data_IF_419680052898
#
_entry.id   IF_419680052898
#
_cell.length_a   1.000
_cell.length_b   1.000
_cell.length_c   1.000
_cell.angle_alpha   90.00
_cell.angle_beta   90.00
_cell.angle_gamma   90.00
#
_symmetry.space_group_name_H-M   'P 1'
#
loop_
_entity.id
_entity.type
_entity.pdbx_description
1 polymer ?
#
# COMPACT_ATOMS: atom_id res chain seq x y z
N UNK A 1 13.13 -18.33 4.48
CA UNK A 1 12.23 -19.22 4.58
C UNK A 1 11.30 -17.72 4.57
N UNK A 2 10.44 -17.60 3.57
CA UNK A 2 9.07 -17.22 3.85
C UNK A 2 7.84 -17.69 4.69
N UNK A 3 7.39 -17.56 5.50
CA UNK A 3 6.46 -17.62 6.03
C UNK A 3 4.88 -16.71 4.90
N UNK A 4 4.64 -17.37 4.11
CA UNK A 4 3.06 -17.42 2.98
C UNK A 4 2.31 -17.99 4.48
N UNK A 5 1.51 -17.30 4.66
CA UNK A 5 0.43 -17.68 5.66
C UNK A 5 -0.38 -18.34 4.61
N UNK A 6 -1.02 -19.58 5.38
CA UNK A 6 -2.21 -20.15 4.65
C UNK A 6 -3.02 -19.31 3.74
N UNK A 7 -3.26 -18.38 4.18
CA UNK A 7 -4.50 -17.16 3.69
C UNK A 7 -4.40 -16.24 2.89
N UNK A 8 -3.05 -16.23 2.10
CA UNK A 8 -2.44 -15.41 1.14
C UNK A 8 -3.07 -15.86 -0.09
N UNK A 9 -3.88 -17.02 -0.42
CA UNK A 9 -4.43 -17.50 -1.50
C UNK A 9 -5.78 -17.00 -1.39
N UNK A 10 -6.10 -16.09 -0.41
CA UNK A 10 -7.63 -16.22 -0.39
C UNK A 10 -8.21 -14.46 -0.66
N UNK A 11 -7.33 -13.75 -0.75
CA UNK A 11 -7.36 -12.69 -1.40
C UNK A 11 -6.70 -11.98 -2.93
N UNK A 12 -6.87 -12.89 -3.57
CA UNK A 12 -6.31 -12.33 -4.68
C UNK A 12 -7.34 -13.32 -5.72
N UNK A 13 -8.44 -12.64 -5.81
CA UNK A 13 -9.50 -12.62 -7.00
C UNK A 13 -8.99 -11.94 -8.58
N UNK A 14 -9.60 -12.91 -9.20
CA UNK A 14 -8.65 -11.80 -10.75
C UNK A 14 -8.91 -10.55 -10.96
N UNK A 15 -10.27 -10.04 -10.19
CA UNK A 15 -10.37 -8.71 -10.44
C UNK A 15 -9.79 -7.60 -9.71
N UNK A 16 -8.52 -8.28 -8.57
CA UNK A 16 -7.79 -7.27 -7.73
C UNK A 16 -6.27 -7.69 -8.46
N UNK A 17 -5.84 -8.55 -9.05
CA UNK A 17 -4.87 -8.57 -10.00
C UNK A 17 -4.58 -7.32 -10.64
N UNK A 18 -4.48 -6.12 -11.72
CA UNK A 18 -4.53 -5.58 -11.59
C UNK A 18 -4.02 -3.93 -10.52
N UNK A 19 -5.05 -4.11 -9.28
CA UNK A 19 -4.36 -2.80 -8.40
C UNK A 19 -3.04 -3.26 -7.99
N UNK A 20 -3.27 -5.19 -7.26
CA UNK A 20 -1.70 -5.45 -7.05
C UNK A 20 -0.47 -5.27 -7.70
N UNK A 21 -0.90 -5.22 -9.29
CA UNK A 21 0.21 -5.56 -9.86
C UNK A 21 0.60 -4.02 -10.41
N UNK A 22 -0.30 -3.33 -10.11
CA UNK A 22 -0.01 -1.49 -9.92
C UNK A 22 0.62 -1.21 -8.56
N UNK A 23 0.36 -1.72 -7.71
CA UNK A 23 1.58 -1.87 -6.56
C UNK A 23 2.42 -2.05 -6.26
N UNK A 24 2.96 -3.39 -6.65
CA UNK A 24 3.95 -3.98 -7.27
C UNK A 24 4.89 -3.24 -8.00
N UNK A 25 4.49 -2.71 -9.21
CA UNK A 25 5.47 -1.95 -9.89
C UNK A 25 5.92 -0.82 -9.55
N UNK A 26 5.38 0.26 -8.49
CA UNK A 26 5.62 1.35 -7.76
C UNK A 26 6.33 0.57 -6.55
N UNK A 27 6.56 -0.07 -5.92
CA UNK A 27 6.99 -0.58 -4.37
C UNK A 27 8.07 -1.60 -5.31
N UNK A 28 8.39 -1.92 -6.08
CA UNK A 28 8.91 -3.17 -6.53
C UNK A 28 8.65 -4.72 -5.95
N UNK A 29 7.30 -4.49 -4.74
CA UNK A 29 7.08 -5.73 -3.66
C UNK A 29 5.57 -5.67 -4.00
N UNK A 30 4.63 -6.15 -3.49
CA UNK A 30 3.47 -6.01 -2.74
C UNK A 30 3.88 -5.77 -1.08
N UNK A 31 3.89 -4.60 -0.49
CA UNK A 31 3.04 -3.94 1.04
C UNK A 31 2.38 -4.82 1.77
N UNK A 32 2.78 -5.30 2.41
CA UNK A 32 1.54 -5.55 3.24
C UNK A 32 0.68 -5.69 4.07
N UNK A 33 0.58 -4.33 4.08
CA UNK A 33 -0.64 -3.22 4.72
C UNK A 33 -1.68 -3.44 3.34
N UNK A 34 -1.24 -3.29 2.56
CA UNK A 34 -1.97 -3.67 0.57
C UNK A 34 -2.35 -4.79 0.75
N UNK A 35 -1.44 -5.97 1.05
CA UNK A 35 -2.47 -7.60 1.27
C UNK A 35 -3.24 -7.61 2.49
N UNK A 36 -3.06 -6.72 3.59
CA UNK A 36 -4.28 -7.08 4.45
C UNK A 36 -5.54 -6.30 3.66
N UNK A 37 -5.25 -4.75 3.15
CA UNK A 37 -6.31 -4.59 2.69
C UNK A 37 -7.63 -5.54 1.48
N UNK A 38 -6.53 -6.40 0.58
CA UNK A 38 -7.21 -7.06 -0.19
C UNK A 38 -8.24 -8.07 0.48
N UNK A 39 -8.58 -8.44 1.44
CA UNK A 39 -9.76 -8.84 2.44
C UNK A 39 -10.73 -8.13 2.22
N UNK A 40 -10.78 -7.25 1.78
CA UNK A 40 -11.90 -5.65 1.64
C UNK A 40 -12.12 -5.15 0.89
N UNK A 41 -12.29 -5.58 -0.75
CA UNK A 41 -11.54 -4.98 -1.98
C UNK A 41 -11.56 -3.67 -2.09
N UNK A 42 -12.96 -2.85 -1.88
CA UNK A 42 -13.40 -1.38 -1.59
C UNK A 42 -12.22 -0.52 -1.27
N UNK A 43 -11.61 -0.91 0.04
CA UNK A 43 -11.09 -0.47 0.91
C UNK A 43 -9.21 -0.65 -0.09
N UNK A 44 -8.84 -1.35 -0.33
CA UNK A 44 -7.60 -1.40 -1.53
C UNK A 44 -7.66 -0.59 -1.86
N UNK A 45 -8.74 -0.29 -2.95
CA UNK A 45 -9.28 0.49 -3.90
C UNK A 45 -9.06 1.90 -3.49
N UNK A 46 -9.75 2.31 -2.39
CA UNK A 46 -10.04 3.40 -1.72
C UNK A 46 -8.52 3.95 -1.39
N UNK A 47 -7.71 3.02 -0.66
CA UNK A 47 -6.32 3.23 0.16
C UNK A 47 -5.27 3.74 -0.88
N UNK A 48 -5.76 2.43 -2.15
CA UNK A 48 -4.54 2.25 -2.97
C UNK A 48 -4.66 4.02 -3.91
N UNK A 49 -5.66 4.43 -4.06
CA UNK A 49 -6.06 5.83 -4.92
C UNK A 49 -5.37 7.10 -3.85
N UNK A 50 -5.66 6.75 -2.72
CA UNK A 50 -5.09 7.78 -1.71
C UNK A 50 -3.74 7.98 -1.83
N UNK A 51 -2.73 6.61 -1.69
CA UNK A 51 -1.50 6.72 -1.79
C UNK A 51 -1.31 6.90 -2.90
N UNK A 52 -1.50 6.83 -4.15
CA UNK A 52 -0.89 7.27 -5.23
C UNK A 52 -0.90 8.98 -5.51
N UNK A 53 -2.23 9.37 -4.83
CA UNK A 53 -2.76 10.45 -5.50
C UNK A 53 -1.13 11.41 -4.96
N UNK A 54 -1.43 11.23 -3.14
CA UNK A 54 -0.48 11.94 -2.02
C UNK A 54 0.74 11.56 -2.31
N UNK A 55 1.08 10.36 -2.22
CA UNK A 55 2.78 9.88 -2.12
C UNK A 55 3.35 9.71 -3.07
N UNK A 56 2.59 9.27 -4.94
CA UNK A 56 3.72 8.41 -5.86
C UNK A 56 3.33 9.51 -6.58
N UNK A 57 2.36 10.42 -7.15
CA UNK A 57 2.28 11.10 -8.10
C UNK A 57 2.42 13.02 -7.98
N UNK A 58 3.64 13.51 -8.36
CA UNK A 58 4.21 14.40 -8.23
C UNK A 58 2.97 15.65 -8.03
N UNK A 59 3.58 16.41 -7.36
CA UNK A 59 2.73 17.60 -6.87
C UNK A 59 3.32 18.64 -6.20
N UNK A 60 2.80 19.50 -5.70
CA UNK A 60 3.72 20.93 -4.83
C UNK A 60 4.68 20.39 -4.03
N UNK A 61 4.18 19.34 -2.88
CA UNK A 61 5.20 18.64 -2.05
C UNK A 61 6.37 18.04 -2.59
N UNK A 62 8.08 17.67 -2.54
CA UNK A 62 8.84 16.93 -2.84
C UNK A 62 8.50 16.07 -2.31
N UNK A 63 8.84 14.63 -2.98
CA UNK A 63 8.84 13.26 -2.23
C UNK A 63 9.09 13.16 -0.91
N UNK A 64 10.58 13.44 -0.43
CA UNK A 64 11.32 13.70 0.53
C UNK A 64 10.37 14.13 1.71
N UNK A 65 9.90 15.09 1.48
CA UNK A 65 8.73 16.10 2.47
C UNK A 65 7.50 15.39 2.56
N UNK A 66 7.30 14.59 2.20
CA UNK A 66 6.06 14.02 2.05
C UNK A 66 6.47 12.53 2.97
N UNK A 67 7.46 11.80 2.79
CA UNK A 67 7.66 10.68 3.69
C UNK A 67 8.15 11.34 5.07
N UNK A 68 9.32 13.24 5.18
CA UNK A 68 9.67 12.76 6.50
C UNK A 68 8.42 12.91 7.57
N UNK A 69 6.92 13.76 7.04
CA UNK A 69 5.72 14.28 7.42
C UNK A 69 5.05 12.56 7.95
N UNK A 70 5.25 11.73 7.06
CA UNK A 70 4.43 10.82 7.33
C UNK A 70 5.47 9.92 8.34
N UNK A 71 6.36 10.00 8.26
CA UNK A 71 7.65 9.27 9.23
C UNK A 71 7.34 10.09 10.96
N UNK A 72 7.21 11.49 10.99
CA UNK A 72 6.95 12.15 12.18
C UNK A 72 6.12 11.74 12.77
N UNK A 73 4.72 11.95 11.88
CA UNK A 73 3.32 11.45 12.29
C UNK A 73 3.62 10.04 12.79
N UNK A 74 3.97 9.26 11.82
CA UNK A 74 3.89 7.34 12.55
C UNK A 74 4.82 7.88 14.02
N UNK A 75 5.53 8.13 14.20
CA UNK A 75 6.66 8.08 15.37
C UNK A 75 5.43 8.97 16.87
N UNK A 76 5.35 9.84 16.04
CA UNK A 76 4.13 10.30 17.47
C UNK A 76 2.96 9.71 17.77
N UNK A 77 2.21 8.59 16.72
CA UNK A 77 1.02 8.04 17.07
C UNK A 77 1.55 6.44 17.63
N UNK A 78 3.14 6.54 17.26
CA UNK A 78 3.73 4.69 18.03
C UNK A 78 2.99 4.14 17.30
N UNK A 79 3.15 4.21 15.64
CA UNK A 79 2.99 3.41 14.39
C UNK A 79 3.88 2.38 14.71
N UNK A 80 4.20 1.14 13.98
CA UNK A 80 5.36 0.47 13.84
C UNK A 80 5.16 -0.72 12.18
#
# INVERSE_FOLDING_TARGET
>A
MRLTRPDDDIHTGPELAPILADITSVFGRLPNLFHAYAIHPPLLRANWAKTRALMVEDGTLPRRLKEAIALSVSHDNGCA
#
